data_IF_186627557560
#
_entry.id   IF_186627557560
#
_cell.length_a   1.000
_cell.length_b   1.000
_cell.length_c   1.000
_cell.angle_alpha   90.00
_cell.angle_beta   90.00
_cell.angle_gamma   90.00
#
_symmetry.space_group_name_H-M   'P 1'
#
loop_
_entity.id
_entity.type
_entity.pdbx_description
1 polymer ?
#
# COMPACT_ATOMS: atom_id res chain seq x y z
N UNK A 1 -10.79 36.88 40.21
CA UNK A 1 -9.57 36.54 39.77
C UNK A 1 -10.23 35.38 38.88
N UNK A 2 -10.46 35.59 37.56
CA UNK A 2 -11.42 34.60 36.87
C UNK A 2 -10.75 33.90 35.47
N UNK A 3 -10.89 32.43 36.13
CA UNK A 3 -10.19 31.13 35.67
C UNK A 3 -10.36 31.25 34.17
N UNK A 4 -9.31 31.24 33.12
CA UNK A 4 -9.56 31.42 31.76
C UNK A 4 -9.51 29.84 31.73
N UNK A 5 -10.95 29.53 31.09
CA UNK A 5 -11.38 28.46 30.69
C UNK A 5 -10.61 28.16 29.31
N UNK A 6 -9.58 26.78 28.69
CA UNK A 6 -9.12 26.24 27.99
C UNK A 6 -9.47 25.31 27.35
N UNK A 7 -10.30 25.72 26.04
CA UNK A 7 -10.72 24.60 25.07
C UNK A 7 -9.89 23.98 24.10
N UNK A 8 -9.92 22.79 24.46
CA UNK A 8 -9.26 21.70 23.14
C UNK A 8 -10.00 21.04 22.80
N UNK A 9 -10.03 21.79 21.36
CA UNK A 9 -10.33 21.06 20.11
C UNK A 9 -9.40 19.32 19.85
N UNK A 10 -10.29 18.21 19.91
CA UNK A 10 -9.85 17.26 19.82
C UNK A 10 -10.06 16.69 18.43
N UNK A 11 -9.35 16.35 17.69
CA UNK A 11 -9.45 15.91 16.28
C UNK A 11 -9.54 14.35 16.86
N UNK A 12 -11.23 13.55 16.09
CA UNK A 12 -11.91 12.30 16.38
C UNK A 12 -11.45 11.26 15.93
N UNK A 13 -11.94 10.05 15.69
CA UNK A 13 -11.36 8.88 15.17
C UNK A 13 -11.50 9.23 13.54
N UNK A 14 -10.45 9.43 12.58
CA UNK A 14 -10.09 9.17 11.63
C UNK A 14 -10.36 7.71 10.45
N UNK A 15 -11.29 7.20 9.95
CA UNK A 15 -11.54 6.15 9.07
C UNK A 15 -10.35 6.23 8.12
N UNK A 16 -10.00 4.38 8.53
CA UNK A 16 -8.50 4.02 7.88
C UNK A 16 -9.22 3.85 6.29
N UNK A 17 -8.66 4.55 5.27
CA UNK A 17 -9.49 3.89 3.68
C UNK A 17 -8.28 2.90 3.30
N UNK A 18 -8.82 1.88 3.12
CA UNK A 18 -8.64 1.13 2.16
C UNK A 18 -7.78 1.24 1.39
N UNK A 19 -7.12 0.56 0.61
CA UNK A 19 -6.54 0.88 -0.98
C UNK A 19 -7.47 0.80 -1.78
N UNK A 20 -7.80 0.59 -2.95
CA UNK A 20 -8.45 0.72 -4.13
C UNK A 20 -7.46 -0.18 -4.68
N UNK A 21 -8.09 -1.46 -4.94
CA UNK A 21 -7.50 -2.63 -6.43
C UNK A 21 -8.53 -3.07 -6.74
N UNK A 22 -9.25 -2.28 -7.90
CA UNK A 22 -10.05 -2.93 -8.83
C UNK A 22 -9.85 -4.61 -9.45
N UNK A 23 -10.56 -5.60 -9.11
CA UNK A 23 -10.30 -6.95 -10.07
C UNK A 23 -11.03 -6.63 -11.63
N UNK A 24 -10.47 -6.99 -12.35
CA UNK A 24 -10.24 -6.98 -13.54
C UNK A 24 -10.53 -8.01 -14.38
N UNK A 25 -11.07 -9.21 -13.20
CA UNK A 25 -10.92 -10.61 -14.06
C UNK A 25 -12.11 -11.01 -14.67
N UNK A 26 -13.17 -10.19 -14.73
CA UNK A 26 -14.44 -10.32 -15.30
C UNK A 26 -14.14 -8.86 -16.72
N UNK A 27 -14.22 -9.29 -17.34
CA UNK A 27 -14.15 -7.84 -18.50
C UNK A 27 -15.09 -6.93 -18.84
N UNK A 28 -15.48 -6.55 -18.06
CA UNK A 28 -16.55 -5.02 -18.47
C UNK A 28 -16.50 -3.87 -17.26
N UNK A 29 -16.24 -3.17 -17.64
CA UNK A 29 -17.15 -1.79 -17.32
C UNK A 29 -15.67 -0.87 -16.50
N UNK A 30 -14.68 -0.79 -16.95
CA UNK A 30 -13.41 0.35 -16.92
C UNK A 30 -13.73 1.07 -18.04
N UNK A 31 -14.99 2.09 -17.92
CA UNK A 31 -14.66 3.48 -19.09
C UNK A 31 -14.14 4.00 -18.69
N UNK A 32 -13.48 4.06 -17.90
CA UNK A 32 -11.91 5.24 -17.49
C UNK A 32 -10.51 4.40 -17.70
N UNK A 33 -9.83 5.14 -17.89
CA UNK A 33 -8.43 5.12 -18.15
C UNK A 33 -7.61 5.03 -17.05
N UNK A 34 -6.98 3.51 -16.73
CA UNK A 34 -6.61 3.70 -15.36
C UNK A 34 -5.37 4.34 -14.95
N UNK A 35 -4.98 4.99 -14.06
CA UNK A 35 -3.88 6.13 -14.07
C UNK A 35 -3.31 5.74 -12.51
N UNK A 36 -3.81 5.38 -11.86
CA UNK A 36 -3.33 4.72 -10.26
C UNK A 36 -1.80 4.62 -10.72
N UNK A 37 -1.07 5.09 -9.51
CA UNK A 37 0.12 5.12 -9.48
C UNK A 37 0.85 3.45 -9.01
N UNK A 38 -0.29 3.52 -8.05
CA UNK A 38 0.14 2.47 -6.62
C UNK A 38 -0.84 1.62 -7.11
N UNK A 39 -0.58 0.42 -7.33
CA UNK A 39 -1.24 -0.46 -8.12
C UNK A 39 -1.44 -2.09 -6.90
N UNK A 40 -1.01 -1.80 -5.75
CA UNK A 40 -1.07 -2.64 -5.17
C UNK A 40 -0.35 -2.39 -3.71
N UNK A 41 -0.99 -2.39 -2.31
CA UNK A 41 -0.27 -1.63 -1.02
C UNK A 41 -1.19 -2.54 -0.26
N UNK A 42 -0.35 -3.27 0.55
CA UNK A 42 -0.37 -4.01 1.70
C UNK A 42 0.51 -3.79 2.54
N UNK A 43 0.41 -2.76 3.66
CA UNK A 43 1.28 -2.65 4.65
C UNK A 43 0.87 -3.42 6.05
N UNK A 44 -0.33 -4.60 5.72
CA UNK A 44 -0.20 -5.32 7.25
C UNK A 44 0.29 -6.85 6.78
N UNK A 45 1.70 -6.83 5.98
CA UNK A 45 2.07 -8.07 6.22
C UNK A 45 2.99 -8.47 7.22
N UNK A 46 2.85 -9.73 8.25
CA UNK A 46 3.80 -10.34 8.84
C UNK A 46 4.04 -11.36 8.36
N UNK A 47 5.38 -11.98 7.92
CA UNK A 47 6.35 -12.94 7.67
C UNK A 47 7.04 -13.59 9.07
N UNK A 48 6.84 -15.19 8.92
CA UNK A 48 7.82 -15.55 9.82
C UNK A 48 8.21 -16.90 9.00
N UNK A 49 9.63 -17.62 9.71
CA UNK A 49 9.78 -18.66 9.30
C UNK A 49 11.06 -18.41 8.85
N UNK A 50 12.16 -18.88 8.45
CA UNK A 50 13.62 -19.10 8.39
C UNK A 50 14.21 -18.19 6.78
N UNK A 51 12.83 -18.66 6.08
CA UNK A 51 12.93 -18.09 4.37
C UNK A 51 11.73 -17.88 3.51
N UNK A 52 11.29 -17.39 4.42
CA UNK A 52 9.65 -17.00 3.54
C UNK A 52 10.01 -16.30 2.47
N UNK A 53 8.21 -16.98 1.74
CA UNK A 53 8.27 -16.45 0.07
C UNK A 53 7.34 -16.05 0.26
N UNK A 54 7.04 -14.81 -0.05
CA UNK A 54 6.16 -14.32 -0.53
C UNK A 54 5.47 -13.62 -2.04
N UNK A 55 4.22 -14.46 -2.08
CA UNK A 55 3.69 -14.17 -3.88
C UNK A 55 3.01 -12.75 -3.63
N UNK A 56 3.01 -12.06 -4.77
CA UNK A 56 3.01 -10.65 -5.05
C UNK A 56 1.85 -10.58 -6.16
N UNK A 57 0.42 -10.70 -6.25
CA UNK A 57 -0.03 -10.35 -7.10
C UNK A 57 -0.84 -9.36 -7.48
N UNK A 58 -1.26 -8.67 -8.50
CA UNK A 58 -1.79 -7.67 -8.90
C UNK A 58 -2.17 -7.24 -10.14
N UNK A 59 -3.38 -6.61 -10.32
CA UNK A 59 -3.61 -6.13 -11.72
C UNK A 59 -3.07 -4.97 -11.91
N UNK A 60 -2.49 -4.82 -13.10
CA UNK A 60 -2.11 -3.67 -14.24
C UNK A 60 -2.51 -2.78 -14.58
N UNK A 61 -2.28 -1.38 -14.70
CA UNK A 61 -2.69 -0.18 -15.34
C UNK A 61 -2.74 -0.13 -16.97
N UNK A 62 -3.24 0.70 -17.29
CA UNK A 62 -3.16 1.10 -18.82
C UNK A 62 -1.73 1.38 -19.49
N UNK A 63 -0.95 1.80 -18.61
CA UNK A 63 -0.12 3.14 -19.00
C UNK A 63 1.42 2.45 -18.84
N UNK A 64 1.38 1.54 -17.51
CA UNK A 64 2.85 1.23 -17.18
C UNK A 64 3.75 -0.03 -17.83
N UNK A 65 4.52 -0.36 -17.91
CA UNK A 65 5.35 -1.01 -18.26
C UNK A 65 6.46 -1.34 -17.52
N UNK A 66 6.67 -0.55 -16.39
CA UNK A 66 7.89 -1.07 -15.61
C UNK A 66 7.43 -0.37 -14.19
N UNK A 67 7.75 -1.45 -13.48
CA UNK A 67 7.16 -1.27 -11.92
C UNK A 67 8.41 -0.86 -10.97
N UNK A 68 7.92 -0.21 -9.73
CA UNK A 68 8.99 -0.49 -8.87
C UNK A 68 8.07 -0.61 -7.34
N UNK A 69 8.78 -1.94 -6.90
CA UNK A 69 8.12 -2.68 -5.49
C UNK A 69 8.99 -1.50 -4.19
N UNK A 70 8.44 -1.80 -3.53
CA UNK A 70 9.43 -0.94 -2.56
C UNK A 70 8.50 -2.05 -1.55
N UNK A 71 9.47 -2.95 -0.32
CA UNK A 71 8.98 -2.85 1.15
C UNK A 71 9.97 -2.64 1.88
N UNK A 72 8.83 -2.40 2.68
CA UNK A 72 9.28 -1.53 3.94
C UNK A 72 9.14 -2.44 5.48
N UNK A 73 9.71 -2.57 6.41
CA UNK A 73 9.41 -3.25 7.22
C UNK A 73 10.54 -3.22 8.50
N UNK A 74 10.06 -4.05 9.87
CA UNK A 74 10.98 -4.02 10.55
C UNK A 74 11.11 -5.07 11.39
N UNK A 75 12.20 -5.85 11.92
CA UNK A 75 12.83 -6.78 12.66
C UNK A 75 12.06 -6.80 13.84
N UNK A 76 11.97 -8.17 14.82
CA UNK A 76 11.47 -8.80 15.80
C UNK A 76 12.68 -7.81 16.97
N UNK A 77 13.99 -7.52 16.15
CA UNK A 77 14.74 -6.81 17.01
C UNK A 77 14.65 -5.05 17.10
N UNK A 78 13.60 -4.92 16.26
CA UNK A 78 13.66 -3.21 16.10
C UNK A 78 14.20 -2.65 14.36
N UNK A 79 15.08 -3.56 14.12
CA UNK A 79 16.17 -3.03 12.46
C UNK A 79 15.13 -2.80 11.52
N UNK A 80 15.23 -1.72 10.92
CA UNK A 80 14.15 -1.19 10.24
C UNK A 80 15.05 -1.79 8.39
N UNK A 81 13.83 -2.00 7.59
CA UNK A 81 14.42 -3.30 6.79
C UNK A 81 13.68 -1.92 5.46
N UNK A 82 14.46 -1.64 4.38
CA UNK A 82 13.61 -1.01 3.19
C UNK A 82 14.56 -1.66 1.93
N UNK A 83 13.98 -2.60 0.85
CA UNK A 83 14.24 -3.23 -0.06
C UNK A 83 13.92 -1.49 -1.26
N UNK A 84 14.14 -1.38 -2.55
CA UNK A 84 13.45 -1.03 -3.80
C UNK A 84 14.27 -1.84 -5.06
N UNK A 85 12.84 -2.51 -5.74
CA UNK A 85 13.14 -3.04 -6.83
C UNK A 85 12.61 -2.19 -8.01
N UNK A 86 13.38 -3.09 -9.12
CA UNK A 86 12.59 -1.93 -10.50
C UNK A 86 12.50 -3.38 -11.30
N UNK A 87 10.68 -3.85 -11.68
CA UNK A 87 10.80 -4.71 -12.55
C UNK A 87 10.27 -4.91 -13.53
N UNK A 88 10.05 -5.51 -15.38
CA UNK A 88 10.06 -4.93 -16.29
C UNK A 88 9.10 -6.40 -16.61
N UNK A 89 7.85 -6.27 -17.12
CA UNK A 89 7.23 -7.68 -17.79
C UNK A 89 8.14 -8.20 -18.94
N UNK A 90 8.51 -9.56 -18.64
CA UNK A 90 9.27 -10.28 -19.42
C UNK A 90 8.74 -10.53 -20.94
N UNK A 91 9.97 -9.86 -21.85
CA UNK A 91 9.41 -10.76 -23.26
C UNK A 91 9.57 -12.34 -23.37
#
# INVERSE_FOLDING_TARGET
MESAVTTVDYEGYSILKEFYAPDYSTGAENQYTDYRLTLDWKPELFISGKKPVLPISFYNNDRTKKFKVVAEGITSTGKLLMIERYVEAGN
#
